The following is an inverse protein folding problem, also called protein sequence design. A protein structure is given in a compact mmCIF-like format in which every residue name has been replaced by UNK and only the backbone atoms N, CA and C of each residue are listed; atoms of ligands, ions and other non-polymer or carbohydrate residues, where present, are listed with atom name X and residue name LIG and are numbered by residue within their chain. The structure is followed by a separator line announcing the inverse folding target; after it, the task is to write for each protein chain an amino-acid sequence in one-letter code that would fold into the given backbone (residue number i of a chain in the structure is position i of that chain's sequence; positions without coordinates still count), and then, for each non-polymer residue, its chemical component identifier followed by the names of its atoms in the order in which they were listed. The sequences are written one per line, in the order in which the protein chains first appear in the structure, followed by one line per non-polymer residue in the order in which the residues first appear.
data_IF_391354348199
#
_entry.id   IF_391354348199
#
_cell.length_a   1.000
_cell.length_b   1.000
_cell.length_c   1.000
_cell.angle_alpha   90.00
_cell.angle_beta   90.00
_cell.angle_gamma   90.00
#
_symmetry.space_group_name_H-M   'P 1'
#
loop_
_entity.id
_entity.type
_entity.pdbx_description
1 polymer ?
#
# COMPACT_ATOMS: atom_id res chain seq x y z
N UNK A 1 11.15 18.11 -28.64
CA UNK A 1 10.34 18.96 -27.46
C UNK A 1 9.03 18.10 -26.66
N UNK A 2 8.87 16.78 -27.53
CA UNK A 2 7.72 15.92 -26.50
C UNK A 2 8.29 15.19 -25.29
N UNK A 3 10.18 14.87 -25.88
CA UNK A 3 10.44 14.11 -24.76
C UNK A 3 10.74 14.77 -23.80
N UNK A 4 10.92 16.09 -23.95
CA UNK A 4 11.30 16.71 -22.11
C UNK A 4 9.95 17.15 -21.37
N UNK A 5 8.71 17.14 -22.39
CA UNK A 5 7.57 17.53 -21.52
C UNK A 5 7.05 16.24 -20.59
N UNK A 6 7.18 14.56 -21.02
CA UNK A 6 7.53 13.34 -20.76
C UNK A 6 8.12 13.14 -19.56
N UNK A 7 9.33 13.79 -19.60
CA UNK A 7 10.21 13.80 -18.67
C UNK A 7 9.90 14.33 -17.19
N UNK A 8 9.96 15.54 -17.85
CA UNK A 8 8.88 16.53 -16.67
C UNK A 8 7.69 16.02 -15.82
N UNK A 9 6.88 15.39 -16.08
CA UNK A 9 5.68 15.19 -16.10
C UNK A 9 5.96 13.72 -14.90
N UNK A 10 7.10 13.18 -15.35
CA UNK A 10 7.52 11.91 -14.58
C UNK A 10 8.19 12.27 -13.39
N UNK A 11 9.08 13.10 -13.16
CA UNK A 11 9.74 14.21 -12.17
C UNK A 11 8.76 14.52 -11.66
N UNK A 12 7.86 15.03 -11.80
CA UNK A 12 6.39 15.65 -10.87
C UNK A 12 6.24 14.88 -10.25
N UNK A 13 5.63 13.69 -11.29
CA UNK A 13 5.01 12.48 -10.48
C UNK A 13 5.77 11.31 -9.51
N UNK A 14 6.93 11.39 -9.49
CA UNK A 14 8.26 11.04 -8.94
C UNK A 14 8.17 11.54 -7.38
N UNK A 15 8.15 13.18 -7.52
CA UNK A 15 8.15 13.50 -6.20
C UNK A 15 6.98 13.60 -5.24
N UNK A 16 5.90 13.58 -6.03
CA UNK A 16 4.14 13.92 -5.57
C UNK A 16 3.89 11.89 -4.81
N UNK A 17 5.08 10.80 -5.84
CA UNK A 17 5.05 9.50 -4.74
C UNK A 17 5.85 10.04 -3.73
N UNK A 18 6.68 10.36 -3.85
CA UNK A 18 7.85 10.20 -2.55
C UNK A 18 7.14 11.16 -1.22
N UNK A 19 6.26 12.22 -1.76
CA UNK A 19 5.41 12.54 -0.47
C UNK A 19 4.50 11.56 0.12
N UNK A 20 3.78 10.98 -0.68
CA UNK A 20 2.55 10.46 -0.38
C UNK A 20 3.46 8.50 0.19
N UNK A 21 4.46 8.44 -0.01
CA UNK A 21 5.86 7.25 0.48
C UNK A 21 5.53 7.21 1.57
N UNK A 22 6.17 8.78 1.95
CA UNK A 22 6.60 9.91 3.18
C UNK A 22 5.63 9.62 4.52
N UNK A 23 4.50 9.92 3.64
CA UNK A 23 3.45 10.43 4.65
C UNK A 23 3.09 8.49 5.25
N UNK A 24 2.89 7.98 4.55
CA UNK A 24 2.02 6.32 4.50
C UNK A 24 3.07 5.77 5.67
N UNK A 25 4.42 6.05 4.81
CA UNK A 25 5.58 5.46 6.02
C UNK A 25 5.88 5.99 7.23
N UNK A 26 5.02 7.64 7.92
CA UNK A 26 5.32 7.92 9.15
C UNK A 26 4.27 7.98 10.10
N UNK A 27 2.71 7.45 9.00
CA UNK A 27 1.24 6.65 9.72
C UNK A 27 2.16 5.53 10.23
N UNK A 28 2.74 4.47 9.23
CA UNK A 28 3.11 3.17 9.74
C UNK A 28 3.95 3.31 11.19
N UNK A 29 5.28 4.26 11.15
CA UNK A 29 6.15 4.49 12.37
C UNK A 29 5.34 4.74 13.14
N UNK A 30 3.86 6.00 12.87
CA UNK A 30 3.21 6.40 14.12
C UNK A 30 2.13 5.24 14.67
N UNK A 31 2.16 4.07 14.05
CA UNK A 31 1.08 3.20 14.59
C UNK A 31 2.42 1.83 15.68
N UNK A 32 3.35 1.89 14.82
CA UNK A 32 4.93 1.29 16.09
C UNK A 32 4.84 1.99 17.14
N UNK A 33 4.90 3.22 17.35
CA UNK A 33 4.95 3.92 18.27
C UNK A 33 4.17 4.42 19.55
N UNK A 34 2.42 3.49 18.91
CA UNK A 34 1.73 3.58 20.03
C UNK A 34 1.81 1.76 20.44
N UNK A 35 2.41 0.89 20.05
CA UNK A 35 2.75 -0.45 21.02
C UNK A 35 2.34 -1.62 20.08
N UNK A 36 3.03 -1.95 20.69
CA UNK A 36 2.39 -3.61 20.54
C UNK A 36 0.99 -4.11 20.72
N UNK A 37 0.13 -5.03 19.94
CA UNK A 37 -0.82 -5.56 20.76
C UNK A 37 -1.68 -4.87 21.79
N UNK A 38 -1.83 -3.95 20.82
CA UNK A 38 -2.74 -2.69 21.78
C UNK A 38 -4.30 -3.34 21.51
N UNK A 39 -5.06 -3.07 22.85
CA UNK A 39 -6.35 -3.75 22.30
C UNK A 39 -7.54 -2.81 22.87
N UNK A 40 -7.92 -2.89 21.15
CA UNK A 40 -8.38 -1.67 20.64
C UNK A 40 -10.34 -2.15 20.71
N UNK A 41 -10.67 -1.72 21.27
CA UNK A 41 -12.60 -1.79 20.77
C UNK A 41 -12.42 -2.18 18.97
N UNK A 42 -13.76 -3.47 18.99
CA UNK A 42 -13.82 -3.96 17.63
C UNK A 42 -14.54 -3.50 16.75
N UNK A 43 -15.02 -2.45 17.23
CA UNK A 43 -15.38 -0.70 16.46
C UNK A 43 -14.51 -0.09 15.78
N UNK A 44 -13.23 0.44 16.36
CA UNK A 44 -12.21 1.09 16.10
C UNK A 44 -11.59 0.26 14.70
N UNK A 45 -11.66 -0.93 15.79
CA UNK A 45 -10.30 -1.17 14.33
C UNK A 45 -10.83 -1.99 13.10
N UNK A 46 -12.04 -2.19 13.34
CA UNK A 46 -13.40 -2.31 12.00
C UNK A 46 -12.81 -0.91 11.25
N UNK A 47 -13.56 0.26 11.89
CA UNK A 47 -12.69 1.29 11.20
C UNK A 47 -11.85 2.16 10.64
N UNK A 48 -10.43 1.39 11.55
CA UNK A 48 -9.20 1.52 11.28
C UNK A 48 -8.86 0.66 9.60
N UNK A 49 -9.12 -0.75 10.01
CA UNK A 49 -8.92 -1.41 8.64
C UNK A 49 -9.38 -1.40 7.39
N UNK A 50 -11.40 -0.61 7.54
CA UNK A 50 -11.73 -0.31 6.41
C UNK A 50 -10.91 1.21 5.70
N UNK A 51 -10.63 2.38 6.67
CA UNK A 51 -9.61 3.28 6.44
C UNK A 51 -8.55 2.54 5.81
N UNK A 52 -7.64 1.86 6.32
CA UNK A 52 -6.46 1.31 5.56
C UNK A 52 -6.67 0.95 4.80
N UNK A 53 -7.56 0.15 4.54
CA UNK A 53 -7.65 -0.54 2.91
C UNK A 53 -8.63 0.25 1.88
N UNK A 54 -9.37 1.20 2.04
CA UNK A 54 -9.34 2.48 1.45
C UNK A 54 -8.26 3.02 0.94
N UNK A 55 -7.08 3.23 1.56
CA UNK A 55 -5.84 4.10 1.70
C UNK A 55 -5.16 2.91 0.43
N UNK A 56 -5.02 1.18 0.24
CA UNK A 56 -4.06 0.71 -0.24
C UNK A 56 -5.44 0.27 -1.81
N UNK A 57 -6.38 0.98 -1.81
CA UNK A 57 -7.41 1.07 -2.53
C UNK A 57 -6.68 1.96 -3.91
N UNK A 58 -6.66 3.07 -3.42
CA UNK A 58 -6.53 4.22 -4.14
C UNK A 58 -5.08 4.05 -4.55
N UNK A 59 -4.29 3.54 -3.71
CA UNK A 59 -2.49 3.47 -4.00
C UNK A 59 -2.14 2.51 -5.32
N UNK A 60 -3.62 1.26 -5.17
CA UNK A 60 -3.40 0.31 -6.34
C UNK A 60 -4.23 0.70 -7.84
N UNK A 61 -5.12 1.69 -7.14
CA UNK A 61 -5.60 2.31 -8.51
C UNK A 61 -4.61 3.26 -9.27
N UNK A 62 -3.98 4.17 -8.35
CA UNK A 62 -2.93 4.79 -9.01
C UNK A 62 -1.93 4.36 -9.45
N UNK A 63 -1.21 3.07 -8.98
CA UNK A 63 -0.29 2.10 -9.80
C UNK A 63 -0.61 1.72 -10.73
N UNK A 64 -2.44 1.51 -11.14
CA UNK A 64 -2.56 0.86 -12.42
C UNK A 64 -2.59 2.16 -13.57
N UNK A 65 -3.56 3.14 -12.95
CA UNK A 65 -3.11 4.87 -13.74
C UNK A 65 -1.32 4.80 -14.52
N UNK A 66 -0.73 4.39 -13.42
CA UNK A 66 0.65 4.51 -13.62
C UNK A 66 1.23 4.07 -14.93
N UNK A 67 0.81 2.80 -14.46
CA UNK A 67 1.33 1.76 -15.43
C UNK A 67 1.05 1.65 -17.10
N UNK A 68 -0.88 2.12 -17.11
CA UNK A 68 -1.25 2.50 -17.82
C UNK A 68 -0.75 3.63 -19.02
N UNK A 69 -0.36 4.52 -18.21
CA UNK A 69 0.03 5.81 -18.66
C UNK A 69 1.62 6.03 -19.03
N UNK A 70 2.65 5.62 -18.13
CA UNK A 70 3.62 5.47 -18.59
C UNK A 70 4.81 4.41 -18.51
N UNK A 71 3.72 3.10 -18.91
CA UNK A 71 4.06 1.77 -18.76
C UNK A 71 5.18 1.22 -17.89
N UNK A 72 5.13 0.23 -17.82
CA UNK A 72 5.59 -0.65 -16.40
C UNK A 72 7.00 -0.29 -16.14
N UNK A 73 7.88 -0.57 -17.86
CA UNK A 73 9.51 -0.16 -17.40
C UNK A 73 9.79 1.63 -16.46
N UNK A 74 8.86 2.21 -16.94
CA UNK A 74 9.19 3.48 -16.48
C UNK A 74 9.06 3.91 -15.35
N UNK A 75 7.87 3.21 -14.79
CA UNK A 75 7.26 3.52 -13.37
C UNK A 75 7.80 2.13 -12.56
N UNK A 76 8.56 1.31 -12.62
CA UNK A 76 8.81 -0.02 -11.86
C UNK A 76 9.32 0.48 -10.84
N UNK A 77 10.28 1.38 -10.54
CA UNK A 77 11.48 1.93 -9.79
C UNK A 77 10.00 3.39 -8.51
N UNK A 78 9.12 3.60 -8.93
CA UNK A 78 8.04 4.49 -8.07
C UNK A 78 7.00 3.37 -8.00
N UNK A 79 6.63 2.14 -8.51
CA UNK A 79 5.81 0.87 -7.91
C UNK A 79 6.70 0.16 -6.85
N UNK A 80 7.85 -0.15 -6.65
CA UNK A 80 8.51 -0.51 -5.94
C UNK A 80 9.15 -0.29 -4.41
N UNK A 81 8.89 1.78 -4.60
CA UNK A 81 8.65 2.61 -3.76
C UNK A 81 7.49 2.57 -2.96
N UNK A 82 6.28 2.12 -3.48
CA UNK A 82 4.91 2.11 -3.26
C UNK A 82 4.36 0.74 -2.45
N UNK A 83 4.79 -0.33 -3.13
CA UNK A 83 5.32 -1.78 -2.28
C UNK A 83 5.92 -2.24 -1.27
N UNK A 84 7.17 -1.34 -1.22
CA UNK A 84 7.63 -1.31 0.20
C UNK A 84 6.44 -0.65 1.42
N UNK A 85 6.47 0.93 0.83
CA UNK A 85 5.37 1.22 2.54
C UNK A 85 4.17 0.61 2.28
N UNK A 86 3.65 0.42 1.43
CA UNK A 86 2.44 -0.30 2.25
C UNK A 86 2.41 -1.57 2.36
N UNK A 87 4.09 -2.64 2.15
CA UNK A 87 4.03 -3.24 2.96
C UNK A 87 4.43 -3.12 4.42
N UNK A 88 5.43 -2.17 4.78
CA UNK A 88 5.22 -1.55 5.85
C UNK A 88 3.90 -1.42 6.93
N UNK A 89 3.54 -0.14 5.90
CA UNK A 89 1.63 -0.47 6.52
C UNK A 89 1.32 -1.78 6.79
N UNK A 90 1.37 -2.41 6.18
CA UNK A 90 0.54 -4.00 6.95
C UNK A 90 0.89 -4.61 8.04
N UNK A 91 2.06 -4.73 7.63
CA UNK A 91 2.81 -5.23 9.09
C UNK A 91 2.57 -4.50 9.98
N UNK A 92 3.39 -3.33 10.35
CA UNK A 92 3.13 -2.96 11.65
C UNK A 92 1.49 -2.94 11.98
N UNK A 93 0.65 -2.76 11.29
CA UNK A 93 -0.85 -2.61 12.00
C UNK A 93 -0.90 -4.34 12.51
N UNK A 94 -0.63 -4.71 11.79
CA UNK A 94 -0.56 -6.46 12.31
C UNK A 94 0.17 -6.72 13.56
N UNK A 95 1.11 -6.67 13.58
CA UNK A 95 1.88 -6.52 14.96
C UNK A 95 1.22 -5.63 16.17
N UNK A 96 0.56 -4.35 15.64
CA UNK A 96 0.18 -3.57 16.77
C UNK A 96 -1.35 -3.80 17.08
N UNK A 97 -2.33 -4.15 16.21
CA UNK A 97 -3.85 -4.47 16.48
C UNK A 97 -4.17 -6.17 16.19
N UNK A 98 -4.21 -6.73 17.21
CA UNK A 98 -4.30 -8.39 16.90
C UNK A 98 -5.88 -8.55 15.84
N UNK A 99 -5.37 -9.00 15.08
CA UNK A 99 -6.34 -9.97 13.86
C UNK A 99 -7.32 -8.47 13.20
N UNK A 100 -6.20 -7.61 12.68
CA UNK A 100 -7.00 -6.12 12.15
C UNK A 100 -6.26 -6.81 10.57
N UNK A 101 -5.19 -7.58 10.67
CA UNK A 101 -4.32 -8.05 9.13
C UNK A 101 -5.88 -8.56 8.76
N UNK A 102 -6.53 -9.44 9.37
CA UNK A 102 -7.48 -10.58 8.51
C UNK A 102 -8.58 -9.87 8.18
N UNK A 103 -8.91 -8.26 8.65
CA UNK A 103 -9.60 -7.70 7.86
C UNK A 103 -9.61 -6.77 6.38
N UNK A 104 -8.28 -6.35 6.61
CA UNK A 104 -7.69 -6.02 5.20
C UNK A 104 -7.05 -6.76 4.41
N UNK A 105 -7.33 -7.57 4.61
CA UNK A 105 -6.80 -9.21 3.78
C UNK A 105 -8.08 -9.47 2.95
N UNK A 106 -8.85 -9.35 4.08
CA UNK A 106 -10.33 -9.48 3.57
C UNK A 106 -10.83 -8.27 2.07
N UNK A 107 -10.80 -7.31 2.59
CA UNK A 107 -10.61 -5.78 1.97
C UNK A 107 -10.00 -6.13 0.41
N UNK A 108 -9.04 -6.26 0.72
CA UNK A 108 -7.93 -6.45 -0.35
C UNK A 108 -8.13 -7.40 -1.41
N UNK A 109 -8.38 -8.94 -1.15
CA UNK A 109 -9.21 -9.85 -1.66
C UNK A 109 -10.25 -9.32 -2.99
N UNK A 110 -10.68 -8.24 -2.10
CA UNK A 110 -12.41 -7.97 -2.63
C UNK A 110 -11.26 -6.80 -4.14
N UNK A 111 -10.57 -6.55 -3.86
CA UNK A 111 -9.41 -5.64 -5.34
C UNK A 111 -8.86 -6.67 -5.90
N UNK A 112 -8.73 -7.74 -5.74
CA UNK A 112 -8.27 -9.12 -6.61
C UNK A 112 -6.71 -8.43 -6.73
N UNK A 113 -6.02 -10.04 -6.48
CA UNK A 113 -4.86 -10.24 -6.23
C UNK A 113 -4.24 -9.86 -7.65
N UNK A 114 -4.93 -10.50 -8.81
CA UNK A 114 -4.59 -10.08 -10.41
C UNK A 114 -4.22 -8.50 -10.39
N UNK A 115 -5.19 -7.97 -9.53
CA UNK A 115 -4.83 -6.27 -10.07
C UNK A 115 -3.30 -6.00 -9.56
N UNK A 116 -2.89 -6.62 -8.10
CA UNK A 116 -2.12 -6.65 -7.24
C UNK A 116 -0.87 -6.87 -8.27
N UNK A 117 -0.99 -7.89 -8.68
CA UNK A 117 0.24 -8.31 -9.79
C UNK A 117 0.46 -7.82 -11.08
N UNK A 118 -0.89 -7.26 -11.70
CA UNK A 118 -0.53 -6.58 -12.99
C UNK A 118 0.12 -5.15 -12.45
N UNK A 119 0.39 -4.87 -11.70
CA UNK A 119 1.32 -3.98 -11.06
C UNK A 119 2.51 -4.05 -10.69
N UNK A 120 2.78 -4.81 -10.36
CA UNK A 120 4.46 -5.59 -9.59
C UNK A 120 3.97 -4.70 -8.04
N UNK A 121 3.11 -4.92 -7.36
CA UNK A 121 2.64 -4.99 -6.00
C UNK A 121 2.92 -6.35 -5.39
N UNK A 122 4.20 -7.04 -5.61
CA UNK A 122 4.54 -8.43 -5.15
C UNK A 122 4.57 -8.19 -3.25
N UNK A 123 5.82 -7.26 -3.10
CA UNK A 123 5.58 -7.46 -1.56
C UNK A 123 4.34 -7.48 -0.69
N UNK A 124 3.73 -6.53 -0.93
CA UNK A 124 2.48 -6.98 -0.49
C UNK A 124 1.45 -8.09 -0.57
N UNK A 125 1.41 -8.65 -2.05
CA UNK A 125 1.10 -9.86 -1.78
C UNK A 125 1.75 -11.24 -1.10
N UNK A 126 2.89 -10.84 -1.09
CA UNK A 126 3.55 -11.68 -0.42
C UNK A 126 3.14 -11.96 1.33
N UNK A 127 3.29 -10.78 2.07
CA UNK A 127 2.76 -10.38 3.23
C UNK A 127 1.13 -10.69 3.31
N UNK A 128 0.27 -10.29 2.33
CA UNK A 128 -1.47 -10.86 2.47
C UNK A 128 -1.27 -12.25 2.05
N UNK A 129 -0.10 -12.80 1.67
CA UNK A 129 -0.49 -14.47 1.03
C UNK A 129 0.00 -15.15 2.35
N UNK A 130 1.14 -14.90 3.07
CA UNK A 130 1.95 -15.48 4.58
C UNK A 130 0.64 -15.19 5.14
N UNK A 131 -0.05 -14.05 5.44
CA UNK A 131 -1.11 -14.02 6.08
C UNK A 131 -2.45 -15.06 6.22
N UNK A 132 -3.05 -15.38 5.01
CA UNK A 132 -3.92 -16.08 4.48
C UNK A 132 -3.14 -17.26 5.15
N UNK A 133 -2.57 -17.87 4.61
CA UNK A 133 -1.84 -19.06 5.44
C UNK A 133 -1.90 -19.18 6.47
N UNK A 134 -1.60 -18.26 7.61
CA UNK A 134 -1.39 -18.64 8.87
C UNK A 134 -2.73 -18.37 9.53
N UNK A 135 -4.10 -18.11 8.90
CA UNK A 135 -5.39 -18.19 9.47
C UNK A 135 -6.30 -19.67 9.58
#
# INVERSE_FOLDING_TARGET
MQLTVAVEAVVDLAAKIDVLVADVTACAKAIVAIGVNIDIDAAVKADIAVKVAAIISVIVKLCVDLVAKFGILVVVGLLAKIDLCLQLLIVNLGVCVEGIIVLIAKIVVELGVSVLASVHLGLCINVLNLISISL
#
